data_IF_376196410395
#
_entry.id   IF_376196410395
#
_cell.length_a   1.000
_cell.length_b   1.000
_cell.length_c   1.000
_cell.angle_alpha   90.00
_cell.angle_beta   90.00
_cell.angle_gamma   90.00
#
_symmetry.space_group_name_H-M   'P 1'
#
loop_
_entity.id
_entity.type
_entity.pdbx_description
1 polymer ?
#
# COMPACT_ATOMS: atom_id res chain seq x y z
N UNK A 1 -6.33 -22.87 2.81
CA UNK A 1 -6.68 -21.63 2.15
C UNK A 1 -7.56 -20.90 1.21
N UNK A 2 -7.83 -20.21 1.50
CA UNK A 2 -8.99 -19.57 0.51
C UNK A 2 -8.27 -18.79 -0.50
N UNK A 3 -8.80 -19.44 -1.99
CA UNK A 3 -7.90 -18.99 -3.39
C UNK A 3 -8.76 -17.35 -3.01
N UNK A 4 -7.89 -16.88 -3.82
CA UNK A 4 -7.36 -15.37 -4.25
C UNK A 4 -8.22 -14.58 -4.71
N UNK A 5 -8.98 -13.52 -4.90
CA UNK A 5 -9.41 -12.99 -6.28
C UNK A 5 -8.84 -13.26 -7.71
N UNK A 6 -9.19 -13.45 -8.68
CA UNK A 6 -8.78 -13.54 -9.86
C UNK A 6 -9.30 -12.65 -10.59
N UNK A 7 -10.42 -11.81 -10.52
CA UNK A 7 -10.60 -10.63 -11.33
C UNK A 7 -9.92 -9.09 -10.90
N UNK A 8 -9.43 -8.75 -9.79
CA UNK A 8 -8.70 -7.92 -8.91
C UNK A 8 -7.27 -8.42 -7.98
N UNK A 9 -6.83 -7.12 -8.29
CA UNK A 9 -5.53 -7.27 -7.27
C UNK A 9 -5.72 -7.41 -6.00
N UNK A 10 -5.11 -8.01 -5.31
CA UNK A 10 -5.04 -8.25 -3.79
C UNK A 10 -4.01 -7.37 -2.96
N UNK A 11 -4.09 -6.55 -2.26
CA UNK A 11 -3.43 -5.88 -1.17
C UNK A 11 -2.79 -6.22 -0.26
N UNK A 12 -1.69 -7.01 0.12
CA UNK A 12 -1.00 -7.81 1.07
C UNK A 12 -0.07 -6.75 1.93
N UNK A 13 0.80 -6.43 2.62
CA UNK A 13 1.71 -6.09 3.67
C UNK A 13 2.91 -6.56 3.77
N UNK A 14 3.69 -6.52 3.36
CA UNK A 14 5.36 -7.11 3.45
C UNK A 14 5.70 -6.31 5.33
N UNK A 15 5.76 -6.79 5.95
CA UNK A 15 6.47 -6.28 6.81
C UNK A 15 8.26 -6.36 7.56
N UNK A 16 8.65 -5.57 7.48
CA UNK A 16 10.18 -5.70 7.72
C UNK A 16 10.62 -5.06 9.16
N UNK A 17 11.02 -6.06 10.14
CA UNK A 17 11.31 -5.41 11.34
C UNK A 17 13.11 -5.58 11.73
N UNK A 18 13.46 -4.67 10.99
CA UNK A 18 14.92 -4.48 11.50
C UNK A 18 15.33 -4.05 13.33
N UNK A 19 15.96 -4.57 14.15
CA UNK A 19 16.35 -5.07 15.40
C UNK A 19 17.60 -4.94 15.66
N UNK A 20 18.36 -3.93 15.90
CA UNK A 20 20.46 -3.57 15.78
C UNK A 20 20.13 -4.63 17.37
N UNK A 21 22.04 -5.22 17.17
CA UNK A 21 22.21 -6.07 18.26
C UNK A 21 22.44 -5.29 19.15
N UNK A 22 22.56 -5.61 21.11
CA UNK A 22 22.76 -5.21 21.97
C UNK A 22 24.19 -4.38 21.84
N UNK A 23 24.39 -3.15 22.27
CA UNK A 23 25.67 -2.42 22.36
C UNK A 23 26.67 -3.62 23.60
N UNK A 24 28.05 -4.52 22.48
CA UNK A 24 28.70 -5.17 23.43
C UNK A 24 29.81 -4.39 24.67
N UNK A 25 29.74 -3.20 24.96
CA UNK A 25 30.68 -2.66 25.94
C UNK A 25 29.60 -1.62 26.50
N UNK A 26 29.53 -2.35 28.08
CA UNK A 26 28.44 -2.15 29.11
C UNK A 26 28.85 -0.66 29.70
N UNK A 27 29.30 0.01 29.07
CA UNK A 27 28.82 1.42 29.59
C UNK A 27 27.75 2.14 29.27
N UNK A 28 26.45 1.14 30.54
CA UNK A 28 25.75 1.82 30.92
C UNK A 28 25.75 3.38 31.52
N UNK A 29 25.24 4.53 31.07
CA UNK A 29 23.83 4.54 31.67
C UNK A 29 22.43 4.90 30.87
N UNK A 30 22.74 5.52 29.82
CA UNK A 30 21.29 6.26 28.95
C UNK A 30 22.03 6.09 27.04
N UNK A 31 21.18 5.05 26.56
CA UNK A 31 20.73 5.35 25.39
C UNK A 31 20.02 4.93 24.73
N UNK A 32 19.83 5.37 23.81
CA UNK A 32 18.14 5.16 22.85
C UNK A 32 18.64 4.24 22.00
N UNK A 33 17.66 2.70 21.65
CA UNK A 33 17.96 2.22 20.57
C UNK A 33 16.94 2.52 19.57
N UNK A 34 16.63 2.31 18.53
CA UNK A 34 15.69 2.75 17.61
C UNK A 34 15.58 0.79 17.07
N UNK A 35 14.33 0.28 17.19
CA UNK A 35 13.68 -0.51 16.15
C UNK A 35 13.34 0.07 14.82
N UNK A 36 13.72 -0.17 13.75
CA UNK A 36 13.06 0.23 12.62
C UNK A 36 11.76 -0.35 12.15
N UNK A 37 10.78 -0.50 11.38
CA UNK A 37 9.40 -1.38 11.02
C UNK A 37 9.41 -0.66 9.66
N UNK A 38 9.53 -1.44 8.46
CA UNK A 38 9.29 -1.26 7.32
C UNK A 38 7.96 -1.59 6.70
N UNK A 39 7.05 -1.01 6.58
CA UNK A 39 5.69 -1.71 5.80
C UNK A 39 5.53 -1.38 4.44
N UNK A 40 5.76 -2.41 3.71
CA UNK A 40 5.62 -2.25 2.21
C UNK A 40 4.68 -2.50 1.71
N UNK A 41 3.40 -1.95 0.87
CA UNK A 41 2.69 -2.84 0.07
C UNK A 41 3.07 -3.96 -1.15
N UNK A 42 2.56 -4.65 -1.10
CA UNK A 42 2.42 -5.88 -2.09
C UNK A 42 1.01 -6.47 -2.83
N UNK A 43 1.40 -6.13 -3.80
CA UNK A 43 0.20 -5.93 -4.77
C UNK A 43 0.49 -7.65 -5.80
N UNK A 44 -0.51 -8.76 -5.36
CA UNK A 44 -0.79 -10.19 -5.59
C UNK A 44 -1.49 -9.48 -7.11
N UNK A 45 -0.90 -9.46 -8.26
CA UNK A 45 -1.65 -9.29 -9.74
C UNK A 45 -1.67 -10.58 -10.04
N UNK A 46 -3.34 -11.10 -10.37
CA UNK A 46 -3.70 -12.72 -11.31
C UNK A 46 -3.34 -11.81 -12.74
N UNK A 47 -3.19 -13.07 -13.58
CA UNK A 47 -2.27 -12.82 -14.75
C UNK A 47 -3.82 -11.82 -15.84
N UNK A 48 -5.01 -12.42 -15.79
CA UNK A 48 -6.33 -11.67 -16.25
C UNK A 48 -6.28 -10.35 -16.12
N UNK A 49 -5.77 -10.05 -15.01
CA UNK A 49 -5.73 -8.45 -14.49
C UNK A 49 -4.80 -7.91 -15.01
N UNK A 50 -3.31 -8.68 -15.19
CA UNK A 50 -2.43 -7.76 -16.02
C UNK A 50 -2.43 -7.34 -17.21
N UNK A 51 -3.31 -8.49 -17.90
CA UNK A 51 -3.81 -8.23 -20.10
C UNK A 51 -4.90 -6.70 -20.07
N UNK A 52 -4.98 -6.26 -18.77
CA UNK A 52 -6.04 -4.77 -19.14
C UNK A 52 -5.48 -3.68 -20.25
N UNK A 53 -5.81 -3.54 -21.20
CA UNK A 53 -5.23 -2.72 -22.11
C UNK A 53 -5.03 -1.75 -21.43
N UNK A 54 -6.40 -0.62 -20.96
CA UNK A 54 -6.63 0.53 -20.20
C UNK A 54 -5.47 0.67 -18.80
N UNK A 55 -4.81 1.72 -19.04
CA UNK A 55 -4.30 1.83 -18.55
C UNK A 55 -4.89 2.61 -16.68
N UNK A 56 -4.73 1.60 -15.80
CA UNK A 56 -5.63 1.68 -14.40
C UNK A 56 -5.71 3.42 -14.17
N UNK A 57 -5.04 4.19 -14.23
CA UNK A 57 -5.27 5.77 -13.64
C UNK A 57 -6.20 6.33 -14.38
N UNK A 58 -6.28 6.29 -16.03
CA UNK A 58 -7.74 6.73 -16.97
C UNK A 58 -9.24 6.11 -16.38
N UNK A 59 -8.74 4.77 -15.79
CA UNK A 59 -10.36 3.98 -15.08
C UNK A 59 -10.98 5.22 -13.54
N UNK A 60 -9.63 6.36 -13.44
CA UNK A 60 -10.44 6.86 -12.33
C UNK A 60 -11.26 8.08 -12.88
N UNK A 61 -12.52 7.97 -11.86
CA UNK A 61 -13.84 9.06 -12.09
C UNK A 61 -14.11 10.01 -10.84
N UNK A 62 -13.92 10.99 -10.87
CA UNK A 62 -14.30 12.34 -10.01
C UNK A 62 -15.45 13.00 -10.18
N UNK A 63 -15.86 13.17 -8.79
CA UNK A 63 -17.48 14.10 -8.50
C UNK A 63 -16.99 14.84 -6.64
N UNK A 64 -17.58 15.81 -7.03
CA UNK A 64 -17.88 16.07 -5.68
C UNK A 64 -19.06 15.51 -4.98
N UNK A 65 -18.55 14.88 -3.82
CA UNK A 65 -19.20 14.33 -2.97
C UNK A 65 -20.76 14.99 -2.30
N UNK A 66 -21.53 14.37 -2.47
CA UNK A 66 -22.76 14.21 -2.82
C UNK A 66 -24.07 15.43 -1.28
N UNK A 67 -23.04 15.36 -0.16
CA UNK A 67 -23.71 15.62 1.12
C UNK A 67 -22.72 16.57 2.01
N UNK A 68 -21.48 16.95 1.31
CA UNK A 68 -20.32 17.61 1.65
C UNK A 68 -19.51 18.39 1.36
N UNK A 69 -18.24 18.96 1.25
CA UNK A 69 -17.21 19.76 0.71
C UNK A 69 -16.59 18.68 0.72
N UNK A 70 -16.43 17.73 -0.24
CA UNK A 70 -15.21 16.98 -0.42
C UNK A 70 -15.41 16.04 -2.14
N UNK A 71 -14.37 15.60 -1.97
CA UNK A 71 -13.65 14.87 -3.59
C UNK A 71 -14.20 13.78 -3.95
N UNK A 72 -15.26 12.91 -4.39
CA UNK A 72 -14.99 11.72 -4.50
C UNK A 72 -14.20 10.73 -5.20
N UNK A 73 -13.46 10.29 -5.42
CA UNK A 73 -12.37 9.07 -6.45
C UNK A 73 -13.13 7.87 -6.40
N UNK A 74 -13.53 7.47 -7.56
CA UNK A 74 -14.03 6.24 -7.63
C UNK A 74 -12.91 5.58 -8.77
N UNK A 75 -12.88 4.17 -8.53
CA UNK A 75 -11.68 3.56 -9.17
C UNK A 75 -12.58 2.29 -9.98
N UNK A 76 -12.96 2.45 -11.19
CA UNK A 76 -13.71 1.21 -11.85
C UNK A 76 -12.58 0.29 -12.21
N UNK A 77 -11.10 0.19 -12.33
CA UNK A 77 -9.94 -0.93 -12.68
C UNK A 77 -10.14 -2.08 -11.58
N UNK A 78 -9.44 -3.05 -12.25
CA UNK A 78 -9.10 -4.19 -11.06
C UNK A 78 -7.62 -4.19 -10.19
N UNK A 79 -7.00 -2.78 -10.16
CA UNK A 79 -5.70 -2.42 -9.65
C UNK A 79 -5.93 -1.14 -8.71
N UNK A 80 -4.82 -1.65 -7.71
CA UNK A 80 -5.12 -0.62 -6.39
C UNK A 80 -3.82 0.60 -7.32
N UNK A 81 -4.38 2.04 -6.98
CA UNK A 81 -3.53 3.34 -7.37
C UNK A 81 -3.70 4.21 -6.17
N UNK A 82 -2.37 4.30 -6.15
CA UNK A 82 -1.57 5.04 -5.07
C UNK A 82 -1.94 6.97 -5.40
N UNK A 83 -2.50 7.65 -5.04
CA UNK A 83 -2.66 9.01 -5.19
C UNK A 83 -1.51 9.85 -4.52
N UNK A 84 -0.74 10.26 -5.02
CA UNK A 84 0.18 11.13 -3.87
C UNK A 84 -0.12 12.77 -4.51
N UNK A 85 -0.81 12.96 -5.34
CA UNK A 85 -0.86 14.39 -4.92
C UNK A 85 -2.41 14.87 -5.52
N UNK A 86 -3.44 15.91 -5.21
CA UNK A 86 -4.06 16.19 -6.25
C UNK A 86 -4.29 17.69 -6.49
N UNK A 87 -3.96 18.06 -7.71
CA UNK A 87 -3.64 19.89 -7.64
C UNK A 87 -4.88 20.82 -8.17
#
# INVERSE_FOLDING_TARGET
GSRLPQDRESLFWFNLLDIPPEPKNGKTDNYLQLAIRSRIKLFYRPAGVAAEKIAAEKALSWALAPTGNGLRVSNASARYITIDSIT
#
